data_IF_681851057537
#
_entry.id   IF_681851057537
#
_cell.length_a   1.000
_cell.length_b   1.000
_cell.length_c   1.000
_cell.angle_alpha   90.00
_cell.angle_beta   90.00
_cell.angle_gamma   90.00
#
_symmetry.space_group_name_H-M   'P 1'
#
loop_
_entity.id
_entity.type
_entity.pdbx_description
1 polymer ?
#
# COMPACT_ATOMS: atom_id res chain seq x y z
N UNK A 1 -14.18 3.06 4.66
CA UNK A 1 -14.40 4.68 4.08
C UNK A 1 -13.23 5.12 4.75
N UNK A 2 -12.67 5.74 3.29
CA UNK A 2 -11.01 6.53 2.95
C UNK A 2 -10.88 7.43 4.28
N UNK A 3 -9.88 7.90 4.72
CA UNK A 3 -9.91 8.97 6.26
C UNK A 3 -8.54 9.70 5.61
N UNK A 4 -8.23 11.12 5.72
CA UNK A 4 -6.86 11.19 5.81
C UNK A 4 -6.11 10.53 6.72
N UNK A 5 -4.75 10.43 6.41
CA UNK A 5 -3.73 10.23 7.74
C UNK A 5 -3.58 11.03 8.63
N UNK A 6 -3.88 10.83 10.05
CA UNK A 6 -3.58 12.14 11.02
C UNK A 6 -2.53 10.89 12.71
N UNK A 7 -2.61 11.96 13.26
CA UNK A 7 -1.81 11.03 14.31
C UNK A 7 -2.31 10.18 15.27
N UNK A 8 -3.92 10.15 15.20
CA UNK A 8 -4.51 9.19 15.83
C UNK A 8 -4.55 7.77 14.93
N UNK A 9 -4.17 7.68 13.90
CA UNK A 9 -3.54 6.03 13.01
C UNK A 9 -2.11 5.93 13.59
N UNK A 10 -1.22 6.16 14.45
CA UNK A 10 -0.42 5.95 14.79
C UNK A 10 -0.20 4.38 15.26
N UNK A 11 -1.58 4.17 16.61
CA UNK A 11 -1.54 2.69 16.67
C UNK A 11 -1.76 2.20 15.95
N UNK A 12 -2.77 2.56 14.74
CA UNK A 12 -3.41 1.25 13.86
C UNK A 12 -2.47 1.12 12.95
N UNK A 13 -1.33 1.61 12.24
CA UNK A 13 -0.45 1.52 11.77
C UNK A 13 0.86 0.19 12.33
N UNK A 14 0.42 0.48 13.56
CA UNK A 14 1.71 0.26 14.46
C UNK A 14 0.55 -1.84 14.78
N UNK A 15 -0.49 -1.31 15.13
CA UNK A 15 -0.42 -2.93 14.83
C UNK A 15 -1.09 -3.77 13.16
N UNK A 16 -1.19 -3.06 12.16
CA UNK A 16 -0.35 -4.09 10.91
C UNK A 16 0.95 -4.42 11.23
N UNK A 17 2.09 -3.21 11.44
CA UNK A 17 3.06 -3.08 10.99
C UNK A 17 3.79 -4.50 11.94
N UNK A 18 3.15 -4.56 13.41
CA UNK A 18 4.09 -5.05 13.67
C UNK A 18 3.92 -6.68 13.95
N UNK A 19 2.49 -6.98 13.32
CA UNK A 19 2.70 -8.43 12.76
C UNK A 19 3.38 -8.96 11.25
N UNK A 20 4.24 -8.20 10.67
CA UNK A 20 4.98 -8.76 9.42
C UNK A 20 6.02 -7.75 9.06
N UNK A 21 6.94 -8.76 8.45
CA UNK A 21 8.08 -8.07 8.33
C UNK A 21 8.44 -7.53 7.37
N UNK A 22 8.01 -5.86 7.05
CA UNK A 22 7.89 -4.89 6.29
C UNK A 22 9.40 -3.90 6.20
N UNK A 23 9.62 -4.63 4.96
CA UNK A 23 11.22 -3.77 4.32
C UNK A 23 11.31 -2.60 3.52
N UNK A 24 9.80 -2.25 3.38
CA UNK A 24 9.44 -1.05 2.66
C UNK A 24 9.65 0.23 3.18
N UNK A 25 10.41 1.58 2.92
CA UNK A 25 10.35 2.59 3.34
C UNK A 25 9.07 3.29 3.73
N UNK A 26 8.64 3.70 2.54
CA UNK A 26 7.52 3.90 2.33
C UNK A 26 6.14 4.17 3.07
N UNK A 27 6.40 2.98 3.45
CA UNK A 27 4.67 2.52 4.44
C UNK A 27 4.66 2.36 5.73
N UNK A 28 5.83 2.97 6.48
CA UNK A 28 5.93 3.56 7.60
C UNK A 28 4.46 4.53 7.85
N UNK A 29 4.70 3.88 9.46
CA UNK A 29 3.30 5.09 9.86
C UNK A 29 4.36 7.04 9.62
N UNK A 30 5.18 6.78 10.05
CA UNK A 30 6.46 8.30 9.94
C UNK A 30 6.30 9.01 8.41
N UNK A 31 6.84 7.89 7.79
CA UNK A 31 6.70 8.46 6.23
C UNK A 31 5.54 8.72 5.65
N UNK A 32 4.34 8.33 6.45
CA UNK A 32 3.48 8.58 5.34
C UNK A 32 2.35 9.39 6.39
N UNK A 33 2.39 9.98 7.57
CA UNK A 33 2.68 11.56 8.14
C UNK A 33 3.03 12.55 7.88
N UNK A 34 4.45 11.91 7.67
CA UNK A 34 5.28 13.30 6.69
C UNK A 34 4.88 13.99 5.76
N UNK A 35 5.03 12.84 4.50
CA UNK A 35 4.83 13.35 3.15
C UNK A 35 3.29 13.55 3.00
N UNK A 36 2.52 13.74 4.45
CA UNK A 36 1.02 13.94 3.55
C UNK A 36 0.61 15.62 2.72
N UNK A 37 1.63 16.70 3.47
CA UNK A 37 2.32 18.12 3.08
C UNK A 37 2.16 17.85 1.28
N UNK A 38 2.55 16.74 1.05
CA UNK A 38 3.44 16.75 -0.58
C UNK A 38 2.61 15.85 -1.45
N UNK A 39 1.70 15.27 -0.75
CA UNK A 39 0.75 14.13 -1.45
C UNK A 39 -0.20 13.92 -0.45
N UNK A 40 -1.41 12.93 -1.16
CA UNK A 40 -2.93 13.29 -0.21
C UNK A 40 -2.70 11.85 0.18
N UNK A 41 -2.59 11.39 1.38
CA UNK A 41 -2.43 10.27 1.75
C UNK A 41 -3.58 9.78 2.84
N UNK A 42 -4.43 8.09 2.30
CA UNK A 42 -5.79 8.62 2.89
C UNK A 42 -5.89 6.83 3.37
N UNK A 43 -6.35 6.41 4.36
CA UNK A 43 -5.74 5.02 5.29
C UNK A 43 -7.49 4.47 5.13
N UNK A 44 -7.26 3.29 4.93
CA UNK A 44 -8.38 2.41 5.62
C UNK A 44 -8.44 1.06 6.23
N UNK A 45 -9.40 0.52 6.68
CA UNK A 45 -9.07 -1.29 6.98
C UNK A 45 -9.78 -1.63 6.00
N UNK A 46 -10.05 -2.90 5.51
CA UNK A 46 -10.60 -3.65 3.95
C UNK A 46 -10.39 -4.88 4.20
N UNK A 47 -11.44 -5.89 4.86
CA UNK A 47 -11.06 -7.18 5.20
C UNK A 47 -10.14 -7.49 6.03
N UNK A 48 -9.89 -6.89 6.78
CA UNK A 48 -8.67 -6.86 7.86
C UNK A 48 -7.40 -6.43 7.22
N UNK A 49 -7.18 -5.90 6.43
CA UNK A 49 -5.74 -5.35 6.16
C UNK A 49 -5.94 -4.18 5.84
N UNK A 50 -4.87 -2.95 6.67
CA UNK A 50 -4.45 -2.07 6.47
C UNK A 50 -4.39 -1.14 4.65
N UNK A 51 -4.90 -0.44 4.31
CA UNK A 51 -4.70 0.12 2.90
C UNK A 51 -4.53 1.21 2.94
N UNK A 52 -2.91 1.28 2.39
CA UNK A 52 -2.72 2.95 2.03
C UNK A 52 -2.77 3.29 0.58
N UNK A 53 -3.54 4.24 0.31
CA UNK A 53 -4.04 5.41 -0.54
C UNK A 53 -2.93 6.72 -1.00
N UNK A 54 -2.29 6.78 -1.80
CA UNK A 54 -1.73 7.97 -2.00
C UNK A 54 -2.06 8.66 -3.43
N UNK A 55 -2.19 9.98 -3.36
CA UNK A 55 -2.55 10.48 -4.45
C UNK A 55 -1.64 11.73 -4.50
N UNK A 56 -0.73 12.07 -5.88
CA UNK A 56 -0.22 12.99 -6.36
C UNK A 56 -0.84 14.32 -7.07
N UNK A 57 -0.74 15.36 -6.52
CA UNK A 57 -2.01 16.35 -6.98
C UNK A 57 -1.53 16.22 -9.11
N UNK A 58 -3.14 16.76 -9.25
CA UNK A 58 -3.50 16.26 -10.59
C UNK A 58 -3.02 14.75 -11.18
N UNK A 59 -3.28 13.81 -10.42
CA UNK A 59 -2.54 12.70 -10.82
C UNK A 59 -3.95 11.91 -10.53
N UNK A 60 -4.13 10.03 -10.85
CA UNK A 60 -4.85 9.35 -10.60
C UNK A 60 -4.54 8.63 -9.20
N UNK A 61 -5.14 8.39 -8.15
CA UNK A 61 -4.65 7.57 -7.07
C UNK A 61 -3.37 6.72 -7.16
N UNK A 62 -2.50 5.87 -6.22
CA UNK A 62 -2.02 4.41 -6.22
C UNK A 62 -1.96 3.38 -5.08
N UNK A 63 -1.92 2.64 -4.93
CA UNK A 63 -1.88 1.94 -3.44
C UNK A 63 -0.37 1.48 -3.21
N UNK A 64 -0.71 1.34 -1.76
CA UNK A 64 0.58 0.28 -1.61
C UNK A 64 0.31 -1.16 -0.80
N UNK A 65 0.73 -2.04 -1.59
CA UNK A 65 0.06 -3.33 -1.28
C UNK A 65 -0.40 -3.74 0.57
N UNK A 66 -1.76 -4.34 0.60
CA UNK A 66 -2.18 -4.41 1.49
C UNK A 66 -1.77 -5.11 2.68
N UNK A 67 -1.88 -3.65 3.57
CA UNK A 67 -0.74 -4.92 5.03
C UNK A 67 -2.17 -5.58 5.70
N UNK A 68 -1.83 -7.42 6.28
CA UNK A 68 -2.61 -8.06 6.89
C UNK A 68 -2.83 -8.81 6.29
N UNK A 69 -3.74 -9.86 7.25
CA UNK A 69 -4.07 -10.94 6.73
C UNK A 69 -4.78 -11.71 5.65
N UNK A 70 -5.58 -10.71 5.12
CA UNK A 70 -6.37 -11.13 4.00
C UNK A 70 -6.10 -10.32 2.59
N UNK A 71 -5.00 -10.19 2.15
CA UNK A 71 -4.25 -9.48 1.22
C UNK A 71 -4.99 -9.80 -0.13
N UNK A 72 -5.43 -11.18 -0.40
CA UNK A 72 -6.32 -11.32 -1.07
C UNK A 72 -7.49 -10.66 -1.21
N UNK A 73 -8.26 -10.90 -0.98
CA UNK A 73 -9.71 -10.63 -0.38
C UNK A 73 -9.91 -8.87 -0.10
N UNK A 74 -8.67 -8.41 0.12
CA UNK A 74 -8.39 -7.21 0.16
C UNK A 74 -8.38 -6.64 -1.28
N UNK A 75 -7.17 -7.41 -2.06
CA UNK A 75 -7.39 -6.84 -3.51
C UNK A 75 -8.26 -6.86 -4.50
N UNK A 76 -9.23 -8.13 -4.13
CA UNK A 76 -10.60 -8.17 -5.06
C UNK A 76 -11.53 -6.99 -4.42
N UNK A 77 -11.60 -6.77 -3.31
CA UNK A 77 -12.18 -5.54 -2.38
C UNK A 77 -11.86 -4.43 -3.20
N UNK A 78 -10.87 -4.19 -3.45
CA UNK A 78 -10.48 -2.78 -4.56
C UNK A 78 -10.30 -2.86 -5.97
N UNK A 79 -10.33 -4.40 -6.53
CA UNK A 79 -10.73 -4.36 -7.95
C UNK A 79 -12.15 -4.10 -8.17
N UNK A 80 -13.03 -4.43 -7.48
CA UNK A 80 -14.22 -3.44 -7.60
C UNK A 80 -14.34 -2.13 -7.02
N UNK A 81 -13.77 -1.53 -6.50
CA UNK A 81 -14.02 -0.13 -5.84
C UNK A 81 -13.18 0.36 -6.81
N UNK A 82 -11.73 0.26 -7.04
CA UNK A 82 -11.06 1.05 -7.83
C UNK A 82 -10.49 0.50 -9.31
N UNK A 83 -11.36 0.44 -10.60
CA UNK A 83 -10.81 0.52 -11.94
C UNK A 83 -9.91 0.36 -12.80
N UNK A 84 -8.76 1.49 -11.94
CA UNK A 84 -7.63 1.81 -12.49
C UNK A 84 -6.61 1.01 -11.37
N UNK A 85 -6.95 -0.09 -10.16
CA UNK A 85 -5.98 -0.16 -9.28
C UNK A 85 -4.21 -0.46 -9.94
N UNK A 86 -3.83 0.49 -8.97
CA UNK A 86 -2.21 0.27 -9.16
C UNK A 86 -1.63 0.48 -7.64
N UNK A 87 -0.72 -0.57 -7.63
CA UNK A 87 0.05 -0.95 -6.33
C UNK A 87 1.41 0.17 -6.75
N UNK A 88 2.03 0.49 -5.96
CA UNK A 88 3.89 0.88 -5.94
C UNK A 88 4.12 0.20 -5.16
N UNK A 89 5.61 0.55 -5.30
CA UNK A 89 6.78 -0.40 -4.16
C UNK A 89 6.34 -1.90 -3.74
N UNK A 90 6.43 -2.29 -4.68
CA UNK A 90 5.94 -4.04 -4.39
C UNK A 90 6.82 -5.18 -4.51
N UNK A 91 7.44 -5.78 -3.38
CA UNK A 91 8.65 -6.74 -2.99
C UNK A 91 8.45 -7.36 -4.32
N UNK A 92 9.62 -8.03 -4.65
CA UNK A 92 9.19 -9.50 -5.47
C UNK A 92 8.34 -10.31 -4.59
N UNK A 93 8.34 -10.93 -3.66
CA UNK A 93 7.00 -11.47 -3.01
C UNK A 93 5.65 -11.50 -3.01
N UNK A 94 5.34 -9.90 -3.35
CA UNK A 94 4.26 -9.12 -2.95
C UNK A 94 4.13 -9.44 -5.11
N UNK A 95 5.06 -9.28 -5.50
CA UNK A 95 4.82 -8.93 -7.19
C UNK A 95 4.35 -10.31 -7.81
N UNK A 96 5.28 -11.55 -7.31
CA UNK A 96 4.83 -13.04 -7.72
C UNK A 96 3.24 -13.23 -6.65
N UNK A 97 3.26 -13.05 -5.72
CA UNK A 97 1.67 -13.35 -4.95
C UNK A 97 0.80 -12.84 -5.89
N UNK A 98 0.91 -11.42 -6.39
CA UNK A 98 -0.43 -10.72 -7.31
C UNK A 98 0.29 -11.37 -8.89
N UNK A 99 0.73 -12.14 -9.54
CA UNK A 99 0.78 -12.61 -10.90
C UNK A 99 0.16 -14.01 -10.62
N UNK A 100 0.60 -15.09 -9.59
CA UNK A 100 0.25 -16.32 -8.96
C UNK A 100 -1.48 -16.43 -8.82
N UNK A 101 -1.64 -14.93 -8.07
CA UNK A 101 -3.33 -15.24 -7.63
C UNK A 101 -4.24 -14.67 -8.51
N UNK A 102 -3.59 -13.58 -9.31
CA UNK A 102 -4.46 -12.48 -10.02
C UNK A 102 -3.77 -12.35 -11.41
N UNK A 103 -3.84 -13.30 -12.15
CA UNK A 103 -3.71 -13.99 -13.38
C UNK A 103 -4.18 -13.18 -14.36
N UNK A 104 -3.40 -12.41 -15.13
CA UNK A 104 -4.01 -11.47 -16.02
C UNK A 104 -4.86 -9.96 -15.62
N UNK A 105 -4.78 -9.86 -14.22
CA UNK A 105 -5.61 -8.58 -13.99
C UNK A 105 -4.47 -7.49 -13.58
N UNK A 106 -2.93 -7.88 -13.71
CA UNK A 106 -2.18 -6.62 -13.09
C UNK A 106 -0.88 -6.91 -14.22
N UNK A 107 -0.34 -5.72 -14.93
CA UNK A 107 0.68 -5.40 -15.34
C UNK A 107 1.77 -4.79 -14.35
N UNK A 108 3.22 -5.33 -14.93
CA UNK A 108 4.18 -4.74 -13.88
C UNK A 108 5.16 -4.67 -14.56
N UNK A 109 6.04 -2.97 -14.22
CA UNK A 109 6.51 -2.49 -14.72
C UNK A 109 7.64 -2.55 -13.22
N UNK A 110 9.37 -2.41 -13.65
CA UNK A 110 10.06 -2.14 -12.83
C UNK A 110 10.75 -0.36 -13.07
N UNK A 111 10.52 -0.07 -11.40
CA UNK A 111 11.42 1.34 -11.50
C UNK A 111 12.61 1.42 -10.42
N UNK A 112 14.08 1.54 -11.14
CA UNK A 112 15.28 1.52 -10.49
C UNK A 112 15.51 2.40 -9.32
N UNK A 113 15.07 3.37 -9.71
CA UNK A 113 14.87 4.63 -9.26
C UNK A 113 14.13 4.90 -7.53
N UNK A 114 13.00 3.99 -7.22
CA UNK A 114 12.33 3.73 -6.44
C UNK A 114 12.58 2.43 -5.72
N UNK A 115 13.84 1.81 -5.87
CA UNK A 115 14.07 0.76 -5.14
C UNK A 115 15.00 1.68 -3.50
N UNK A 116 14.14 0.88 -2.62
CA UNK A 116 14.96 1.03 -1.20
C UNK A 116 16.60 -0.27 -1.51
N UNK A 117 17.32 0.85 -0.80
CA UNK A 117 19.23 0.51 -0.07
C UNK A 117 18.52 -0.02 1.36
N UNK A 118 18.94 -1.80 1.71
CA UNK A 118 18.53 -2.35 2.48
C UNK A 118 20.30 -2.56 3.32
N UNK A 119 20.25 -2.34 4.33
CA UNK A 119 21.85 -2.72 4.96
C UNK A 119 21.88 -3.87 5.96
N UNK A 120 22.65 -4.35 6.39
CA UNK A 120 22.85 -5.58 7.72
C UNK A 120 23.83 -4.69 8.58
#
# INVERSE_FOLDING_TARGET
MFEEITLAHKDLFSRFLQTQKIVLSDVSFTNCFLWQHARLIQVAVIKDCLVIQTTYKNQKPFYFYPIGKNTHECVKELLELEKNLRFHSLTLEQKDDLKDNFVGVFDFTYNRDRSDYVYS
#
